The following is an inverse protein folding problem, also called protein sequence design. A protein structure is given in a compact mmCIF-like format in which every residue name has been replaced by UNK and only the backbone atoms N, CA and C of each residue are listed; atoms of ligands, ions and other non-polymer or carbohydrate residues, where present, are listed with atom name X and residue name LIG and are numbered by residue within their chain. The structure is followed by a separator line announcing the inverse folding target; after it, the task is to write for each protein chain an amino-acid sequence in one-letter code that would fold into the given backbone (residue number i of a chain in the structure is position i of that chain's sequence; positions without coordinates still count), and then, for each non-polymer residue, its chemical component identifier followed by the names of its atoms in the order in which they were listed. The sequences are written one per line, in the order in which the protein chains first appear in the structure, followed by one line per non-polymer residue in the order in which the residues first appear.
data_IF_360999089300
#
_entry.id   IF_360999089300
#
_cell.length_a   1.000
_cell.length_b   1.000
_cell.length_c   1.000
_cell.angle_alpha   90.00
_cell.angle_beta   90.00
_cell.angle_gamma   90.00
#
_symmetry.space_group_name_H-M   'P 1'
#
loop_
_entity.id
_entity.type
_entity.pdbx_description
1 polymer ?
#
# COMPACT_ATOMS: atom_id res chain seq x y z
N UNK A 1 5.02 21.26 4.78
CA UNK A 1 5.41 20.23 3.48
C UNK A 1 4.79 20.38 2.90
N UNK A 2 4.87 20.16 2.00
CA UNK A 2 3.81 19.65 0.80
C UNK A 2 3.55 18.11 0.99
N UNK A 3 2.38 18.06 1.27
CA UNK A 3 1.86 16.49 0.99
C UNK A 3 1.85 15.88 -0.51
N UNK A 4 2.63 14.31 -0.26
CA UNK A 4 3.00 13.74 -1.84
C UNK A 4 2.30 12.05 -1.18
N UNK A 5 1.14 11.89 -2.43
CA UNK A 5 0.58 10.44 -2.60
C UNK A 5 1.25 9.57 -3.83
N UNK A 6 1.34 8.59 -3.11
CA UNK A 6 2.32 7.58 -3.91
C UNK A 6 1.16 6.58 -4.11
N UNK A 7 0.65 5.81 -5.21
CA UNK A 7 0.28 4.63 -5.62
C UNK A 7 1.36 4.02 -6.20
N UNK A 8 1.69 2.76 -5.83
CA UNK A 8 3.11 1.78 -5.49
C UNK A 8 1.74 0.69 -6.27
N UNK A 9 1.97 0.16 -7.36
CA UNK A 9 1.31 -1.11 -8.27
C UNK A 9 1.92 -2.03 -7.67
N UNK A 10 1.20 -3.12 -7.13
CA UNK A 10 1.72 -4.52 -6.31
C UNK A 10 2.48 -5.24 -7.12
N UNK A 11 2.54 -5.39 -8.35
CA UNK A 11 3.46 -5.84 -9.24
C UNK A 11 4.74 -5.42 -9.59
N UNK A 12 4.49 -4.31 -9.12
CA UNK A 12 6.47 -3.25 -9.11
C UNK A 12 6.50 -3.34 -7.68
N UNK A 13 6.13 -3.49 -6.87
CA UNK A 13 6.94 -3.91 -5.47
C UNK A 13 6.98 -4.69 -5.29
N UNK A 14 6.13 -6.10 -5.83
CA UNK A 14 6.45 -7.38 -5.86
C UNK A 14 6.84 -8.08 -7.47
N UNK A 15 7.88 -7.70 -7.72
CA UNK A 15 7.77 -8.51 -9.48
C UNK A 15 7.49 -10.27 -9.28
N UNK A 16 8.01 -10.47 -8.01
CA UNK A 16 8.44 -12.21 -8.04
C UNK A 16 10.31 -12.20 -8.93
N UNK A 17 10.90 -11.54 -8.11
CA UNK A 17 12.44 -11.21 -8.86
C UNK A 17 13.17 -10.70 -8.14
N UNK A 18 14.16 -10.52 -7.60
CA UNK A 18 14.97 -9.87 -6.79
C UNK A 18 14.12 -8.73 -5.30
N UNK A 19 12.99 -9.18 -5.38
CA UNK A 19 12.00 -8.63 -4.72
C UNK A 19 12.57 -7.09 -3.52
N UNK A 20 13.30 -7.94 -2.42
CA UNK A 20 13.79 -7.71 -1.28
C UNK A 20 14.70 -6.74 -2.32
N UNK A 21 15.58 -6.44 -3.30
CA UNK A 21 16.86 -5.47 -3.40
C UNK A 21 15.61 -3.96 -3.72
N UNK A 22 14.66 -4.38 -4.42
CA UNK A 22 14.05 -3.45 -5.24
C UNK A 22 13.24 -2.60 -3.95
N UNK A 23 12.69 -3.49 -2.84
CA UNK A 23 12.11 -2.51 -1.82
C UNK A 23 12.92 -2.19 -0.70
N UNK A 24 14.07 -2.31 -0.46
CA UNK A 24 14.84 -1.86 0.14
C UNK A 24 15.16 -0.87 -0.65
N UNK A 25 15.80 -0.26 -2.01
CA UNK A 25 16.14 0.75 -2.48
C UNK A 25 15.34 2.13 -2.72
N UNK A 26 14.04 1.34 -3.09
CA UNK A 26 12.63 2.35 -2.57
C UNK A 26 12.09 2.81 -2.11
N UNK A 27 12.56 1.97 -0.15
CA UNK A 27 12.28 2.25 0.88
C UNK A 27 13.42 3.68 1.55
N UNK A 28 14.49 3.36 0.86
CA UNK A 28 15.68 4.14 1.03
C UNK A 28 15.51 5.47 0.13
N UNK A 29 14.91 5.35 -0.55
CA UNK A 29 14.67 6.58 -1.63
C UNK A 29 13.28 7.79 -0.87
N UNK A 30 12.58 6.76 -0.33
CA UNK A 30 11.00 6.94 0.43
C UNK A 30 11.87 8.12 1.81
N UNK A 31 12.46 7.50 2.44
CA UNK A 31 13.32 7.68 3.78
C UNK A 31 14.03 9.28 3.29
N UNK A 32 14.67 9.16 2.24
CA UNK A 32 15.27 10.76 2.15
C UNK A 32 14.76 11.84 1.53
N UNK A 33 13.33 11.39 0.73
CA UNK A 33 12.09 12.43 0.29
C UNK A 33 11.33 12.64 1.36
N UNK A 34 11.33 12.05 2.99
CA UNK A 34 10.17 12.19 3.32
C UNK A 34 10.83 12.99 4.76
N UNK A 35 12.24 13.45 4.63
CA UNK A 35 12.76 14.47 4.87
C UNK A 35 12.60 16.29 4.72
N UNK A 36 11.94 16.45 3.12
CA UNK A 36 11.30 16.88 2.32
C UNK A 36 9.99 17.64 2.22
N UNK A 37 9.26 16.34 1.97
CA UNK A 37 7.79 16.38 2.37
C UNK A 37 7.37 15.01 3.06
N UNK A 38 5.88 15.46 3.07
CA UNK A 38 4.83 14.31 4.05
C UNK A 38 4.41 13.08 2.78
N UNK A 39 4.76 11.67 3.04
CA UNK A 39 4.45 10.84 2.17
C UNK A 39 3.58 10.29 2.67
N UNK A 40 3.04 9.89 2.16
CA UNK A 40 2.11 8.35 1.81
C UNK A 40 1.53 7.18 0.96
N UNK A 41 2.10 6.31 0.70
CA UNK A 41 2.13 5.28 0.08
C UNK A 41 0.64 4.78 0.35
N UNK A 42 0.20 4.09 -0.97
CA UNK A 42 -0.50 3.19 -0.93
C UNK A 42 0.15 2.17 -2.07
N UNK A 43 -0.38 0.94 -1.63
CA UNK A 43 0.21 -0.11 -2.17
C UNK A 43 -0.73 -1.12 -2.75
N UNK A 44 -0.70 -2.02 -4.02
CA UNK A 44 -1.15 -3.00 -4.66
C UNK A 44 -0.98 -3.82 -4.40
N UNK A 45 -2.19 -5.31 -4.37
CA UNK A 45 -1.69 -6.66 -4.45
C UNK A 45 -1.02 -7.25 -5.34
N UNK A 46 -1.01 -6.58 -6.95
CA UNK A 46 0.25 -7.85 -7.55
C UNK A 46 -0.70 -8.90 -7.72
N UNK A 47 0.78 -9.80 -8.39
CA UNK A 47 0.35 -11.09 -8.59
C UNK A 47 -0.42 -12.04 -7.77
N UNK A 48 0.22 -11.76 -6.46
CA UNK A 48 -0.62 -12.67 -5.16
C UNK A 48 -1.65 -12.18 -5.14
N UNK A 49 -2.73 -11.02 -5.19
CA UNK A 49 -3.88 -10.87 -5.32
C UNK A 49 -4.56 -11.27 -6.36
N UNK A 50 -4.30 -11.61 -7.78
CA UNK A 50 -4.78 -12.11 -9.01
C UNK A 50 -4.99 -13.89 -8.16
N UNK A 51 -3.87 -14.16 -8.10
CA UNK A 51 -4.12 -15.80 -7.51
C UNK A 51 -5.26 -16.04 -6.64
N UNK A 52 -5.16 -15.31 -5.48
CA UNK A 52 -6.03 -15.21 -4.85
C UNK A 52 -7.41 -15.30 -5.23
N UNK A 53 -7.80 -14.01 -5.97
CA UNK A 53 -8.85 -13.50 -6.38
C UNK A 53 -9.33 -14.82 -7.59
N UNK A 54 -8.72 -15.18 -8.55
CA UNK A 54 -8.80 -16.18 -9.45
C UNK A 54 -9.88 -17.56 -8.66
N UNK A 55 -8.79 -17.95 -7.85
CA UNK A 55 -8.70 -19.26 -6.64
C UNK A 55 -10.28 -19.00 -6.15
N UNK A 56 -10.45 -17.95 -5.56
CA UNK A 56 -11.50 -17.70 -4.80
C UNK A 56 -12.76 -17.97 -5.56
N UNK A 57 -12.88 -17.30 -6.83
CA UNK A 57 -13.83 -17.42 -7.71
C UNK A 57 -13.90 -18.70 -8.48
N UNK A 58 -12.96 -19.61 -8.71
CA UNK A 58 -13.27 -21.17 -9.00
C UNK A 58 -14.30 -21.87 -7.90
N UNK A 59 -13.61 -21.83 -6.81
CA UNK A 59 -14.50 -22.29 -5.43
C UNK A 59 -15.92 -21.28 -5.04
N UNK A 60 -16.55 -20.33 -6.18
CA UNK A 60 -18.11 -19.75 -5.91
C UNK A 60 -17.69 -18.36 -5.19
N UNK A 61 -16.75 -18.02 -4.74
CA UNK A 61 -16.53 -16.75 -3.92
C UNK A 61 -17.79 -15.68 -4.73
N UNK A 62 -18.30 -14.58 -3.93
CA UNK A 62 -19.02 -13.28 -4.05
C UNK A 62 -17.84 -12.33 -4.42
N UNK A 63 -18.13 -11.27 -5.46
CA UNK A 63 -17.21 -10.11 -5.90
C UNK A 63 -16.88 -9.82 -4.74
N UNK A 64 -17.25 -9.53 -3.57
CA UNK A 64 -17.51 -9.08 -2.08
C UNK A 64 -16.30 -9.86 -1.63
N UNK A 65 -16.32 -11.20 -1.53
CA UNK A 65 -14.92 -12.01 -0.92
C UNK A 65 -14.07 -11.97 -1.66
N UNK A 66 -13.95 -11.64 -2.86
CA UNK A 66 -12.36 -11.53 -3.98
C UNK A 66 -12.22 -10.04 -3.34
N UNK A 67 -12.86 -9.15 -3.23
CA UNK A 67 -12.19 -7.68 -3.45
C UNK A 67 -11.65 -7.88 -1.48
N UNK A 68 -12.12 -8.46 -0.78
CA UNK A 68 -11.69 -7.88 0.85
C UNK A 68 -10.41 -9.53 0.87
N UNK A 69 -9.87 -10.60 -0.20
CA UNK A 69 -9.06 -11.13 0.03
C UNK A 69 -8.05 -9.99 -0.80
N UNK A 70 -8.34 -9.59 -1.79
CA UNK A 70 -7.28 -8.34 -2.58
C UNK A 70 -7.07 -7.45 -1.48
N UNK A 71 -7.69 -7.10 -0.66
CA UNK A 71 -7.49 -5.67 0.08
C UNK A 71 -6.77 -6.82 1.17
N UNK A 72 -6.90 -8.08 1.74
CA UNK A 72 -5.88 -8.78 2.70
C UNK A 72 -4.17 -8.71 2.20
N UNK A 73 -3.97 -8.85 0.65
CA UNK A 73 -2.75 -8.71 0.21
C UNK A 73 -2.67 -7.99 -0.16
N UNK A 74 -2.96 -6.55 -0.48
CA UNK A 74 -2.53 -5.73 -0.44
C UNK A 74 -2.06 -4.66 1.07
N UNK A 75 -2.85 -5.18 2.09
CA UNK A 75 -2.21 -4.93 3.22
C UNK A 75 -0.48 -6.34 4.04
N UNK A 76 -0.77 -6.65 3.62
CA UNK A 76 0.44 -7.92 3.81
C UNK A 76 1.56 -6.91 2.83
N UNK A 77 1.39 -6.92 1.14
CA UNK A 77 2.68 -5.78 0.63
C UNK A 77 2.91 -4.56 1.21
N UNK A 78 1.74 -3.73 1.96
CA UNK A 78 1.60 -2.70 3.14
C UNK A 78 2.79 -2.76 3.80
N UNK A 79 2.46 -3.87 4.47
CA UNK A 79 3.38 -4.24 5.86
C UNK A 79 4.49 -4.74 5.40
N UNK A 80 4.88 -5.58 4.51
CA UNK A 80 6.40 -5.85 3.86
C UNK A 80 7.21 -4.34 3.51
N UNK A 81 6.65 -3.78 3.25
CA UNK A 81 7.02 -2.65 2.72
C UNK A 81 7.38 -1.29 4.24
N UNK A 82 6.64 -1.48 5.29
CA UNK A 82 6.93 -0.71 6.55
C UNK A 82 8.16 -1.53 7.08
N UNK A 83 8.74 -2.93 7.26
CA UNK A 83 9.67 -3.41 7.74
C UNK A 83 10.90 -2.98 6.91
N UNK A 84 10.61 -2.91 5.40
CA UNK A 84 12.00 -1.93 4.98
C UNK A 84 12.24 -0.27 5.40
N UNK A 85 11.18 0.07 5.67
CA UNK A 85 11.09 1.75 6.10
C UNK A 85 11.27 1.58 7.84
N UNK A 86 11.32 0.57 8.64
CA UNK A 86 11.39 0.66 9.70
C UNK A 86 10.91 1.68 10.52
N UNK A 87 11.96 2.66 11.44
CA UNK A 87 11.68 3.61 12.61
C UNK A 87 10.71 4.92 11.78
N UNK A 88 10.72 5.13 10.43
CA UNK A 88 10.08 6.70 9.33
C UNK A 88 8.41 5.62 9.34
N UNK A 89 8.04 4.58 9.25
CA UNK A 89 6.78 4.06 9.37
C UNK A 89 6.02 4.18 10.42
N UNK A 90 5.05 4.08 9.76
CA UNK A 90 3.52 3.48 10.72
C UNK A 90 3.70 2.26 11.45
N UNK A 91 3.13 1.74 12.36
CA UNK A 91 3.26 0.47 13.42
C UNK A 91 2.39 -0.41 12.97
N UNK A 92 1.02 0.54 12.94
CA UNK A 92 0.06 -0.17 12.17
C UNK A 92 -0.40 0.35 11.00
N UNK A 93 -0.90 -0.63 10.17
CA UNK A 93 -1.77 -0.33 8.54
C UNK A 93 -2.95 0.85 8.93
N UNK A 94 -3.28 1.65 8.27
CA UNK A 94 -4.32 1.98 8.39
C UNK A 94 -5.84 1.73 7.62
N UNK A 95 -6.73 1.51 8.17
CA UNK A 95 -7.55 0.71 7.41
C UNK A 95 -8.64 1.67 6.54
N UNK A 96 -8.50 3.02 6.84
CA UNK A 96 -9.09 3.96 6.14
C UNK A 96 -8.64 5.68 5.37
N UNK A 97 -8.75 5.74 4.26
CA UNK A 97 -8.13 6.75 3.70
C UNK A 97 -7.86 8.11 4.51
N UNK A 98 -8.74 8.45 5.57
CA UNK A 98 -8.61 9.54 6.16
C UNK A 98 -7.67 9.55 7.51
N UNK A 99 -7.52 8.26 7.59
CA UNK A 99 -6.53 7.82 8.82
C UNK A 99 -5.15 7.89 8.31
N UNK A 100 -5.06 7.31 6.94
CA UNK A 100 -3.50 7.44 6.27
C UNK A 100 -3.32 9.08 6.41
N UNK A 101 -4.24 9.44 6.22
CA UNK A 101 -4.35 11.18 5.41
C UNK A 101 -3.97 12.23 6.76
N UNK A 102 -4.40 11.82 8.25
CA UNK A 102 -3.93 11.76 9.49
C UNK A 102 -2.85 11.53 10.12
N UNK A 103 -2.24 10.38 9.63
CA UNK A 103 -0.70 9.88 10.31
C UNK A 103 0.31 10.50 9.53
N UNK A 104 0.03 10.86 8.80
CA UNK A 104 0.62 12.12 7.46
C UNK A 104 1.84 13.06 8.42
N UNK A 105 3.38 12.73 8.45
CA UNK A 105 3.87 13.51 9.50
C UNK A 105 5.43 14.16 8.70
N UNK A 106 6.03 14.97 8.83
CA UNK A 106 7.37 15.49 8.98
C UNK A 106 8.46 14.38 8.79
N UNK A 107 8.73 13.74 7.92
CA UNK A 107 10.14 12.77 8.19
C UNK A 107 9.67 11.38 8.15
N UNK A 108 8.24 11.00 8.08
CA UNK A 108 7.87 9.88 8.22
C UNK A 108 6.94 9.38 6.82
N UNK A 109 6.96 8.22 6.72
CA UNK A 109 6.28 7.80 5.57
C UNK A 109 5.00 6.75 5.76
N UNK A 110 3.79 7.26 5.43
CA UNK A 110 2.78 6.40 6.26
C UNK A 110 2.40 5.35 4.98
N UNK A 111 2.16 4.20 4.83
CA UNK A 111 1.85 3.07 3.85
C UNK A 111 0.39 2.55 5.08
N UNK A 112 -0.05 2.10 3.31
CA UNK A 112 -2.00 1.81 3.42
C UNK A 112 -1.46 0.43 2.21
N UNK A 113 -2.67 -0.17 2.25
CA UNK A 113 -3.17 -0.67 1.55
C UNK A 113 -4.65 -0.54 1.16
N UNK A 114 -5.74 -1.75 0.01
CA UNK A 114 -6.81 -1.29 0.26
C UNK A 114 -7.64 -0.95 1.15
N UNK A 115 -8.94 -0.23 1.08
CA UNK A 115 -9.87 0.03 2.27
C UNK A 115 -11.11 -0.79 2.45
N UNK A 116 -11.98 -0.86 1.20
CA UNK A 116 -13.14 -1.37 1.15
C UNK A 116 -13.61 -2.02 -0.47
N UNK A 117 -14.28 -2.98 -0.44
CA UNK A 117 -14.50 -3.75 -1.52
C UNK A 117 -15.07 -2.51 -2.42
N UNK A 118 -15.20 -2.72 -3.76
CA UNK A 118 -15.27 -2.07 -4.79
C UNK A 118 -14.47 -0.97 -5.32
N UNK A 119 -13.18 -0.75 -4.62
CA UNK A 119 -12.51 -0.08 -4.52
C UNK A 119 -10.63 -0.59 -4.91
N UNK A 120 -10.33 0.30 -6.09
CA UNK A 120 -8.86 -0.08 -6.62
C UNK A 120 -7.64 0.53 -5.71
N UNK A 121 -6.96 0.66 -5.40
CA UNK A 121 -5.53 1.13 -4.68
C UNK A 121 -5.25 2.66 -5.34
N UNK A 122 -5.02 2.95 -6.76
CA UNK A 122 -5.62 4.12 -7.35
C UNK A 122 -6.67 5.13 -6.70
N UNK A 123 -8.06 4.35 -6.52
CA UNK A 123 -8.81 5.25 -5.92
C UNK A 123 -8.64 5.39 -4.29
N UNK A 124 -8.34 5.05 -4.18
CA UNK A 124 -7.82 4.86 -2.50
C UNK A 124 -6.92 6.27 -2.15
N UNK A 125 -6.00 6.09 -3.08
CA UNK A 125 -4.37 7.36 -3.45
C UNK A 125 -5.13 8.40 -3.39
N UNK A 126 -6.27 8.50 -4.51
CA UNK A 126 -6.84 10.00 -4.90
C UNK A 126 -7.15 10.39 -3.40
N UNK A 127 -8.31 9.60 -2.27
CA UNK A 127 -8.65 10.21 -1.52
C UNK A 127 -8.37 10.32 -0.43
N UNK A 128 -7.12 10.08 -0.35
CA UNK A 128 -5.91 10.32 0.51
C UNK A 128 -5.67 11.64 -0.38
N UNK A 129 -5.33 12.20 -1.03
CA UNK A 129 -4.89 13.33 -1.60
C UNK A 129 -5.74 14.33 -1.85
N UNK A 130 -7.07 14.14 -1.61
CA UNK A 130 -8.04 15.30 -1.42
C UNK A 130 -8.73 15.74 -0.16
N UNK A 131 -7.78 14.26 0.61
CA UNK A 131 -7.81 15.10 2.19
C UNK A 131 -6.90 15.84 2.89
#
# INVERSE_FOLDING_TARGET
MEKVVISVGGSVLIPGNDDAKYIAELANMLKEVSKEVQIAVVVGGGKMSRYYSETARELGGTMYQLDELGIGITRVNAKLLTVALGDVANTEIPLKAEDCARMSAPGKVVVMGGTEPGHTTDAVASMIAEN
#
